data_IF_693483096406
#
_entry.id   IF_693483096406
#
_cell.length_a   1.000
_cell.length_b   1.000
_cell.length_c   1.000
_cell.angle_alpha   90.00
_cell.angle_beta   90.00
_cell.angle_gamma   90.00
#
_symmetry.space_group_name_H-M   'P 1'
#
loop_
_entity.id
_entity.type
_entity.pdbx_description
1 polymer ?
#
# COMPACT_ATOMS: atom_id res chain seq x y z
N UNK A 1 -3.39 -13.12 11.10
CA UNK A 1 -4.08 -12.20 11.36
C UNK A 1 -4.04 -11.71 12.93
N UNK A 2 -3.58 -10.38 13.09
CA UNK A 2 -3.00 -10.11 14.07
C UNK A 2 -4.12 -9.27 14.68
N UNK A 3 -5.54 -9.23 15.78
CA UNK A 3 -6.44 -8.97 16.15
C UNK A 3 -6.27 -8.63 17.46
N UNK A 4 -6.35 -7.23 18.18
CA UNK A 4 -6.20 -6.73 19.64
C UNK A 4 -7.30 -5.79 19.62
N UNK A 5 -7.35 -5.17 20.74
CA UNK A 5 -8.39 -4.24 21.83
C UNK A 5 -7.11 -2.51 21.75
N UNK A 6 -8.04 -1.97 21.53
CA UNK A 6 -7.86 -0.44 21.71
C UNK A 6 -7.23 -0.59 23.01
N UNK A 7 -7.39 -1.08 23.90
CA UNK A 7 -6.77 -1.44 25.03
C UNK A 7 -5.28 -1.95 25.47
N UNK A 8 -5.82 -2.55 24.85
CA UNK A 8 -4.02 -3.43 24.04
C UNK A 8 -3.21 -2.92 23.83
N UNK A 9 -3.41 -1.80 22.55
CA UNK A 9 -2.65 -0.88 21.79
C UNK A 9 -2.42 -0.09 22.58
N UNK A 10 -2.67 0.69 23.58
CA UNK A 10 -2.45 1.95 24.38
C UNK A 10 -1.28 1.53 25.36
N UNK A 11 -1.46 0.20 25.99
CA UNK A 11 -0.94 -0.67 27.09
C UNK A 11 0.62 -0.71 26.38
N UNK A 12 0.59 -1.33 24.91
CA UNK A 12 1.83 -2.13 24.17
C UNK A 12 2.16 -1.34 23.23
N UNK A 13 2.09 0.04 23.05
CA UNK A 13 2.65 1.23 21.86
C UNK A 13 3.47 1.08 22.01
N UNK A 14 5.01 1.32 22.84
CA UNK A 14 5.97 1.51 22.79
C UNK A 14 7.08 -0.31 22.05
N UNK A 15 5.81 -1.36 22.68
CA UNK A 15 7.01 -2.55 21.99
C UNK A 15 5.70 -3.54 21.28
N UNK A 16 5.44 -2.53 20.25
CA UNK A 16 4.53 -3.82 19.31
C UNK A 16 5.10 -4.24 18.26
N UNK A 17 5.41 -5.41 17.98
CA UNK A 17 6.05 -6.12 17.00
C UNK A 17 4.56 -6.25 15.67
N UNK A 18 5.35 -5.19 14.56
CA UNK A 18 4.38 -5.67 13.28
C UNK A 18 4.68 -5.72 12.12
N UNK A 19 5.74 -7.46 12.16
CA UNK A 19 5.43 -8.24 11.15
C UNK A 19 4.27 -7.89 10.14
N UNK A 20 3.45 -8.52 11.15
CA UNK A 20 1.79 -8.52 10.17
C UNK A 20 1.29 -7.05 10.74
N UNK A 21 0.25 -6.30 10.35
CA UNK A 21 -0.40 -5.64 10.51
C UNK A 21 -1.29 -5.85 11.74
N UNK A 22 -1.45 -5.19 12.74
CA UNK A 22 -2.48 -5.12 13.74
C UNK A 22 -3.61 -4.40 13.61
N UNK A 23 -4.65 -5.59 13.43
CA UNK A 23 -5.99 -5.33 13.45
C UNK A 23 -6.62 -5.01 15.27
N UNK A 24 -7.17 -3.81 14.69
CA UNK A 24 -7.24 -3.11 16.27
C UNK A 24 -8.89 -2.85 16.51
N UNK A 25 -9.66 -3.75 17.42
CA UNK A 25 -11.08 -3.44 17.82
C UNK A 25 -11.27 -2.76 18.99
N UNK A 26 -12.72 -1.98 18.88
CA UNK A 26 -13.30 -1.34 19.57
C UNK A 26 -14.76 -1.44 19.93
N UNK A 27 -15.35 -2.33 21.06
CA UNK A 27 -16.85 -3.15 21.27
C UNK A 27 -16.82 -3.86 20.13
N UNK A 28 -15.68 -5.34 19.88
CA UNK A 28 -15.54 -5.63 19.16
C UNK A 28 -16.29 -5.54 17.76
N UNK A 29 -15.94 -4.08 17.45
CA UNK A 29 -15.89 -4.09 15.69
C UNK A 29 -14.43 -3.15 15.74
N UNK A 30 -13.78 -4.09 14.33
CA UNK A 30 -12.76 -3.21 13.83
C UNK A 30 -12.72 -1.42 13.19
N UNK A 31 -11.63 -1.04 14.02
CA UNK A 31 -11.80 0.23 13.75
C UNK A 31 -10.48 0.63 13.05
N UNK A 32 -9.49 0.55 13.56
CA UNK A 32 -8.06 0.64 12.89
C UNK A 32 -6.82 -0.46 12.78
N UNK A 33 -6.20 -0.10 11.56
CA UNK A 33 -5.31 -1.12 11.24
C UNK A 33 -4.12 -0.47 11.89
N UNK A 34 -2.81 -0.92 12.85
CA UNK A 34 -1.41 -0.34 12.67
C UNK A 34 -0.46 -1.03 11.95
N UNK A 35 0.42 -0.51 11.28
CA UNK A 35 1.71 -1.43 10.61
C UNK A 35 2.50 -0.37 10.68
N UNK A 36 3.82 -1.11 10.17
CA UNK A 36 5.34 -0.80 9.59
C UNK A 36 5.29 0.17 8.88
N UNK A 37 6.20 1.28 9.05
CA UNK A 37 5.88 2.42 8.65
C UNK A 37 6.55 2.38 7.14
N UNK A 38 7.42 1.43 7.23
CA UNK A 38 8.61 1.45 5.92
C UNK A 38 7.50 0.32 5.12
N UNK A 39 6.85 -0.83 5.40
CA UNK A 39 6.13 -1.76 4.97
C UNK A 39 5.02 -0.67 4.11
N UNK A 40 4.48 0.10 4.83
CA UNK A 40 3.19 1.16 4.21
C UNK A 40 4.14 1.32 3.02
N UNK A 41 4.84 2.51 2.99
CA UNK A 41 5.31 2.98 2.05
C UNK A 41 5.87 2.01 1.25
N UNK A 42 6.48 1.39 0.97
CA UNK A 42 6.59 -0.12 -0.05
C UNK A 42 5.20 -0.72 -0.56
N UNK A 43 4.59 -0.84 0.19
CA UNK A 43 3.32 -1.11 -0.42
C UNK A 43 2.70 0.14 -0.82
N UNK A 44 2.25 1.32 -1.09
CA UNK A 44 2.24 2.73 -1.65
C UNK A 44 2.93 2.81 -3.08
N UNK A 45 4.22 2.67 -2.64
CA UNK A 45 5.30 2.67 -4.40
C UNK A 45 4.64 1.42 -5.23
N UNK A 46 4.65 0.38 -4.55
CA UNK A 46 4.22 -0.94 -5.59
C UNK A 46 2.87 -0.45 -5.82
N UNK A 47 1.67 0.06 -5.31
CA UNK A 47 0.34 0.45 -5.78
C UNK A 47 0.55 1.49 -6.88
N UNK A 48 1.61 2.59 -6.56
CA UNK A 48 2.23 3.28 -7.61
C UNK A 48 2.88 2.77 -9.44
N UNK A 49 3.53 1.93 -9.18
CA UNK A 49 4.10 0.92 -10.04
C UNK A 49 3.03 0.48 -10.81
N UNK A 50 2.51 -0.88 -10.20
CA UNK A 50 1.07 -0.92 -10.89
C UNK A 50 -0.14 -0.18 -11.67
N UNK A 51 -0.41 1.11 -11.47
CA UNK A 51 -0.81 2.38 -11.70
C UNK A 51 -0.17 2.47 -12.95
N UNK A 52 0.74 3.11 -12.91
CA UNK A 52 2.21 3.77 -14.17
C UNK A 52 2.29 1.79 -15.07
N UNK A 53 1.90 0.91 -14.44
CA UNK A 53 1.76 -0.46 -15.74
C UNK A 53 0.52 -0.34 -16.48
N UNK A 54 -0.26 -0.25 -15.61
CA UNK A 54 -1.66 -0.24 -15.91
C UNK A 54 -2.23 0.83 -17.25
N UNK A 55 -1.59 2.19 -16.79
CA UNK A 55 -1.44 3.49 -17.75
C UNK A 55 -0.81 3.30 -19.01
N UNK A 56 0.39 2.31 -19.09
CA UNK A 56 0.84 2.29 -20.02
C UNK A 56 0.71 1.11 -21.21
N UNK A 57 -0.35 -0.38 -20.10
CA UNK A 57 -1.33 -1.04 -21.20
C UNK A 57 -2.14 -0.27 -21.60
N UNK A 58 -2.98 0.47 -20.97
CA UNK A 58 -3.70 1.37 -21.75
C UNK A 58 -3.38 1.86 -22.74
N UNK A 59 -2.32 2.89 -22.55
CA UNK A 59 -2.06 3.68 -23.98
C UNK A 59 -1.21 3.11 -24.68
N UNK A 60 -1.13 1.73 -24.73
CA UNK A 60 -0.24 1.12 -26.06
C UNK A 60 -1.37 0.22 -26.59
N UNK A 61 -2.66 -0.30 -26.00
CA UNK A 61 -4.07 -0.86 -26.67
C UNK A 61 -4.56 0.37 -27.51
N UNK A 62 -4.41 1.57 -27.19
CA UNK A 62 -5.18 2.83 -27.73
C UNK A 62 -4.39 3.28 -28.76
N UNK A 63 -3.27 3.86 -28.80
CA UNK A 63 -2.33 4.46 -29.84
C UNK A 63 -1.30 3.25 -30.24
N UNK A 64 -0.80 2.25 -29.36
CA UNK A 64 -0.21 1.06 -30.66
C UNK A 64 1.37 1.78 -29.64
N UNK A 65 2.49 1.28 -30.03
CA UNK A 65 4.15 1.03 -29.84
C UNK A 65 4.00 2.48 -30.56
N UNK A 66 5.06 3.19 -29.60
CA UNK A 66 5.76 4.96 -29.72
C UNK A 66 7.13 3.76 -30.28
N UNK A 67 7.72 4.60 -31.64
CA UNK A 67 8.57 4.59 -31.90
C UNK A 67 9.79 5.44 -31.32
N UNK A 68 11.44 4.63 -31.06
CA UNK A 68 12.49 5.63 -30.72
C UNK A 68 12.29 7.08 -30.87
N UNK A 69 12.21 7.49 -32.13
CA UNK A 69 12.24 8.76 -32.88
C UNK A 69 11.12 9.53 -32.13
N UNK A 70 9.38 9.45 -32.00
CA UNK A 70 8.15 9.74 -31.36
C UNK A 70 8.46 9.70 -30.08
N UNK A 71 9.56 9.13 -29.29
CA UNK A 71 9.83 8.87 -27.69
C UNK A 71 10.58 9.81 -27.29
N UNK A 72 11.53 10.34 -27.71
CA UNK A 72 12.68 11.44 -27.80
C UNK A 72 12.58 12.52 -28.26
N UNK A 73 11.00 12.88 -29.04
CA UNK A 73 11.31 14.24 -30.17
C UNK A 73 10.61 15.29 -28.83
N UNK A 74 11.14 15.70 -27.81
CA UNK A 74 10.59 16.58 -27.12
C UNK A 74 10.64 18.17 -27.59
#
# INVERSE_FOLDING_TARGET
>A
MNIQTVSYLKANANNLSLDDPLHVTQNGKEVYVVQDSQAYYEQQETIALLKLINLSERSLNQKGELSLDEAFDV
#
